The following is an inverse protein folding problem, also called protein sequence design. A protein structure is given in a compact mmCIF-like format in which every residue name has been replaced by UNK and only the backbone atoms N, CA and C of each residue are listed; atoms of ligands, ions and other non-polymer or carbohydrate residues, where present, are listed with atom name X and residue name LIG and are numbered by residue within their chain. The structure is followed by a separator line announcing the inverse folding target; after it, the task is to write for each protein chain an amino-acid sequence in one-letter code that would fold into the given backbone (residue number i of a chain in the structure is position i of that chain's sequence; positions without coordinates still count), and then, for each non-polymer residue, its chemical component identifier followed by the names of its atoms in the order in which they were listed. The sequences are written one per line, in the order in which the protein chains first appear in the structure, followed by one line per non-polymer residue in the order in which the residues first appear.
data_IF_234317380234
#
_entry.id   IF_234317380234
#
_cell.length_a   1.000
_cell.length_b   1.000
_cell.length_c   1.000
_cell.angle_alpha   90.00
_cell.angle_beta   90.00
_cell.angle_gamma   90.00
#
_symmetry.space_group_name_H-M   'P 1'
#
loop_
_entity.id
_entity.type
_entity.pdbx_description
1 polymer ?
#
# COMPACT_ATOMS: atom_id res chain seq x y z
N UNK A 1 55.47 -81.48 -4.67
CA UNK A 1 54.15 -81.08 -3.62
C UNK A 1 54.11 -79.75 -3.16
N UNK A 2 54.58 -78.48 -3.82
CA UNK A 2 54.92 -77.51 -2.94
C UNK A 2 53.75 -76.51 -2.47
N UNK A 3 53.71 -76.27 -0.80
CA UNK A 3 52.76 -75.60 -0.48
C UNK A 3 53.10 -74.36 -0.53
N UNK A 4 52.42 -73.01 -0.91
CA UNK A 4 52.65 -71.85 -0.45
C UNK A 4 51.39 -71.13 0.13
N UNK A 5 51.53 -70.04 1.16
CA UNK A 5 50.15 -69.49 2.03
C UNK A 5 50.16 -67.97 1.05
N UNK A 6 48.71 -67.53 0.82
CA UNK A 6 48.80 -66.06 0.38
C UNK A 6 48.71 -65.12 1.88
N UNK A 7 49.53 -64.29 1.13
CA UNK A 7 49.64 -62.65 1.97
C UNK A 7 48.40 -61.87 1.34
N UNK A 8 48.07 -61.35 2.37
CA UNK A 8 47.11 -60.36 2.77
C UNK A 8 47.22 -58.91 2.25
N UNK A 9 47.19 -58.29 1.18
CA UNK A 9 47.63 -56.72 0.94
C UNK A 9 46.11 -56.16 1.25
N UNK A 10 45.81 -55.11 2.32
CA UNK A 10 44.94 -54.18 2.50
C UNK A 10 45.28 -52.94 1.73
N UNK A 11 44.39 -52.70 1.30
CA UNK A 11 44.25 -51.22 -0.09
C UNK A 11 43.44 -50.01 0.64
N UNK A 12 44.01 -49.28 1.01
CA UNK A 12 43.06 -47.85 1.78
C UNK A 12 42.31 -47.35 0.77
N UNK A 13 41.25 -47.61 0.63
CA UNK A 13 40.44 -46.36 -0.22
C UNK A 13 40.30 -45.18 0.32
N UNK A 14 40.69 -44.18 -0.41
CA UNK A 14 40.37 -42.79 -0.01
C UNK A 14 39.06 -42.16 -0.42
N UNK A 15 37.75 -41.86 0.32
CA UNK A 15 37.03 -41.17 -0.92
C UNK A 15 37.03 -40.03 -0.91
N UNK A 16 36.45 -39.11 -2.02
CA UNK A 16 36.29 -37.24 -2.11
C UNK A 16 35.66 -36.59 -1.16
N UNK A 17 35.87 -36.22 -0.74
CA UNK A 17 34.61 -34.90 0.29
C UNK A 17 33.92 -34.15 -0.62
N UNK A 18 32.91 -34.38 -1.51
CA UNK A 18 32.45 -33.52 -2.17
C UNK A 18 31.65 -32.85 -1.59
N UNK A 19 32.45 -31.54 -1.34
CA UNK A 19 31.69 -30.14 -0.48
C UNK A 19 30.56 -29.53 -1.33
N UNK A 20 30.07 -30.10 -0.65
CA UNK A 20 28.32 -29.32 -1.10
C UNK A 20 27.93 -28.25 -1.01
N UNK A 21 28.30 -27.37 -2.47
CA UNK A 21 28.04 -25.62 -2.02
C UNK A 21 26.86 -25.08 -2.06
N UNK A 22 26.18 -25.52 -0.48
CA UNK A 22 24.57 -24.68 -0.64
C UNK A 22 24.55 -23.52 -1.13
N UNK A 23 24.42 -23.23 -2.41
CA UNK A 23 23.85 -21.99 -3.11
C UNK A 23 22.08 -22.15 -2.55
N UNK A 24 22.39 -20.95 -1.51
CA UNK A 24 21.14 -20.31 -0.98
C UNK A 24 20.04 -20.14 -2.16
N UNK A 25 19.00 -20.10 -1.96
CA UNK A 25 18.28 -19.58 -3.21
C UNK A 25 18.22 -17.80 -3.01
N UNK A 26 17.78 -17.25 -4.31
CA UNK A 26 18.00 -16.20 -4.05
C UNK A 26 16.74 -15.36 -3.07
N UNK A 27 16.90 -14.42 -2.33
CA UNK A 27 16.05 -14.18 -1.41
C UNK A 27 15.18 -13.23 -2.46
N UNK A 28 13.76 -13.75 -2.39
CA UNK A 28 12.73 -12.67 -3.27
C UNK A 28 13.20 -11.96 -2.71
N UNK A 29 13.28 -10.51 -4.08
CA UNK A 29 13.47 -9.28 -4.11
C UNK A 29 12.64 -8.37 -3.29
N UNK A 30 13.23 -8.04 -2.00
CA UNK A 30 12.61 -7.11 -1.32
C UNK A 30 10.77 -6.26 -1.97
N UNK A 31 9.95 -6.39 -1.78
CA UNK A 31 8.84 -5.45 -2.70
C UNK A 31 8.81 -4.30 -1.49
N UNK A 32 8.72 -3.41 -2.37
CA UNK A 32 8.01 -2.49 -1.66
C UNK A 32 7.29 -1.75 -1.56
N UNK A 33 5.98 -2.14 -0.96
CA UNK A 33 4.84 -1.45 -0.80
C UNK A 33 4.50 -0.01 -0.73
N UNK A 34 4.15 0.73 -1.87
CA UNK A 34 3.24 2.38 -1.10
C UNK A 34 2.42 2.26 -0.41
N UNK A 35 2.15 3.09 0.81
CA UNK A 35 1.04 3.51 1.32
C UNK A 35 0.93 4.74 1.34
N UNK A 36 -0.48 5.12 1.44
CA UNK A 36 -1.17 6.22 1.58
C UNK A 36 -1.78 6.56 2.89
N UNK A 37 -1.40 7.85 3.77
CA UNK A 37 -2.10 7.87 5.05
C UNK A 37 -2.61 8.88 4.99
N UNK A 38 -4.09 9.20 5.57
CA UNK A 38 -5.03 9.90 5.75
C UNK A 38 -5.02 10.73 6.88
N UNK A 39 -5.46 11.86 7.21
CA UNK A 39 -5.40 12.47 8.86
C UNK A 39 -6.51 13.25 8.81
N UNK A 40 -6.57 14.16 9.86
CA UNK A 40 -7.36 15.42 10.23
C UNK A 40 -6.43 16.18 10.18
N UNK A 41 -6.60 17.13 9.48
CA UNK A 41 -5.73 18.82 9.54
C UNK A 41 -6.04 19.57 9.83
N UNK A 42 -7.35 20.05 10.38
CA UNK A 42 -7.88 21.12 11.40
C UNK A 42 -7.75 20.68 12.20
N UNK A 43 -7.17 21.26 13.27
CA UNK A 43 -6.72 21.69 14.76
C UNK A 43 -5.73 20.94 14.95
N UNK A 44 -4.29 20.34 13.84
CA UNK A 44 -3.26 19.52 13.95
C UNK A 44 -2.01 19.97 13.33
N UNK A 45 -1.16 19.56 13.44
CA UNK A 45 0.02 20.01 12.29
C UNK A 45 -0.13 19.47 10.89
N UNK A 46 -1.04 17.96 10.79
CA UNK A 46 -1.44 17.46 9.43
C UNK A 46 -1.20 18.65 8.30
N UNK A 47 -0.36 17.88 7.55
CA UNK A 47 -0.46 18.76 6.07
C UNK A 47 -1.84 17.72 4.91
N UNK A 48 -1.91 16.81 5.40
CA UNK A 48 -3.06 16.45 4.16
C UNK A 48 -2.32 14.30 4.10
N UNK A 49 -2.48 14.26 2.56
CA UNK A 49 -2.33 13.06 2.43
C UNK A 49 -0.59 12.27 2.35
N UNK A 50 -0.45 11.59 3.22
CA UNK A 50 1.68 11.43 3.71
C UNK A 50 1.27 9.73 2.47
N UNK A 51 2.77 10.23 1.52
CA UNK A 51 3.01 8.81 0.79
C UNK A 51 4.13 8.08 1.82
N UNK A 52 4.38 6.79 1.92
CA UNK A 52 4.99 6.23 2.71
C UNK A 52 5.44 4.77 1.61
N UNK A 53 6.44 4.54 1.52
CA UNK A 53 7.00 2.91 1.58
C UNK A 53 7.45 2.69 2.49
N UNK A 54 6.86 0.87 2.40
CA UNK A 54 7.20 -0.17 3.50
C UNK A 54 8.20 -1.13 3.10
N UNK A 55 9.23 -1.16 3.62
CA UNK A 55 9.85 -2.53 3.44
C UNK A 55 8.69 -3.99 4.06
N UNK A 56 9.11 -5.11 2.50
CA UNK A 56 8.14 -6.42 2.69
C UNK A 56 8.55 -7.21 3.71
N UNK A 57 9.95 -6.93 4.18
CA UNK A 57 10.46 -8.00 5.00
C UNK A 57 10.65 -7.78 6.31
N UNK A 58 10.22 -6.02 6.59
CA UNK A 58 10.75 -5.78 8.05
C UNK A 58 9.75 -4.97 8.27
N UNK A 59 8.85 -4.25 7.35
CA UNK A 59 7.82 -3.78 7.57
C UNK A 59 7.99 -2.51 8.52
N UNK A 60 9.57 -1.68 7.57
CA UNK A 60 10.10 -0.32 8.24
C UNK A 60 8.83 0.72 6.96
N UNK A 61 8.70 1.54 7.78
CA UNK A 61 7.96 2.78 7.21
C UNK A 61 8.77 3.88 6.91
N UNK A 62 9.02 4.38 5.56
CA UNK A 62 10.05 5.94 5.23
C UNK A 62 8.98 6.85 4.43
N UNK A 63 9.28 7.87 4.67
CA UNK A 63 7.95 8.66 4.59
C UNK A 63 8.73 9.41 3.03
N UNK A 64 8.12 9.33 2.47
CA UNK A 64 8.35 9.72 0.35
C UNK A 64 7.87 10.89 -0.03
N UNK A 65 6.87 11.33 0.54
CA UNK A 65 6.00 12.96 0.43
C UNK A 65 5.12 13.11 1.13
N UNK A 66 4.06 14.50 1.20
CA UNK A 66 3.07 14.72 1.18
C UNK A 66 2.69 15.41 0.19
N UNK A 67 0.98 15.05 -0.07
CA UNK A 67 0.19 15.65 -0.85
C UNK A 67 -0.76 16.93 0.33
N UNK A 68 -0.39 18.08 0.00
CA UNK A 68 -0.82 19.23 0.76
C UNK A 68 -2.05 20.00 0.79
N UNK A 69 -2.85 20.59 1.80
CA UNK A 69 -4.20 21.09 1.49
C UNK A 69 -5.02 20.55 1.00
N UNK A 70 -4.80 19.36 1.38
CA UNK A 70 -5.87 18.04 1.31
C UNK A 70 -6.82 18.47 2.73
N UNK A 71 -8.16 18.74 2.81
CA UNK A 71 -8.96 18.93 4.14
C UNK A 71 -9.57 17.80 4.34
N UNK A 72 -9.09 17.55 5.82
CA UNK A 72 -9.34 16.55 6.72
C UNK A 72 -9.65 14.93 5.61
N UNK A 73 -8.55 14.59 5.13
CA UNK A 73 -8.76 13.47 4.75
C UNK A 73 -8.51 11.80 5.06
N UNK A 74 -9.66 12.08 6.50
CA UNK A 74 -9.75 11.02 7.17
C UNK A 74 -9.82 9.78 6.91
N UNK A 75 -10.26 9.37 5.55
CA UNK A 75 -10.30 8.18 4.94
C UNK A 75 -10.24 7.78 3.36
N UNK A 76 -9.21 6.88 2.85
CA UNK A 76 -9.13 6.58 1.15
C UNK A 76 -9.16 5.67 1.12
N UNK A 77 -9.62 5.17 -0.38
CA UNK A 77 -9.87 4.36 -0.86
C UNK A 77 -9.11 4.37 -2.72
N UNK A 78 -8.62 3.24 -3.08
CA UNK A 78 -7.98 3.18 -4.24
C UNK A 78 -8.90 2.34 -5.48
N UNK A 79 -8.67 3.49 -6.38
CA UNK A 79 -9.94 2.88 -7.58
C UNK A 79 -9.29 1.08 -7.73
N UNK A 80 -9.55 -0.15 -8.18
CA UNK A 80 -9.51 -1.32 -8.45
C UNK A 80 -8.25 -1.42 -9.75
N UNK A 81 -8.29 -0.54 -10.59
CA UNK A 81 -6.93 -0.35 -11.36
C UNK A 81 -5.59 -0.07 -10.88
N UNK A 82 -6.10 0.76 -9.92
CA UNK A 82 -4.37 1.66 -9.09
C UNK A 82 -4.15 2.72 -9.70
N UNK A 83 -4.81 3.24 -10.75
CA UNK A 83 -4.16 4.73 -11.05
C UNK A 83 -5.16 5.91 -10.27
N UNK A 84 -5.80 5.68 -9.16
CA UNK A 84 -6.60 6.83 -8.87
C UNK A 84 -6.83 6.46 -6.99
N UNK A 85 -6.81 7.85 -6.35
CA UNK A 85 -7.17 7.92 -5.21
C UNK A 85 -8.44 8.54 -5.17
N UNK A 86 -9.11 8.08 -3.93
CA UNK A 86 -10.05 9.04 -3.45
C UNK A 86 -9.93 9.18 -2.05
N UNK A 87 -10.88 10.27 -1.57
CA UNK A 87 -10.28 10.73 -0.22
C UNK A 87 -11.63 11.47 0.39
N UNK A 88 -12.14 11.14 1.22
CA UNK A 88 -13.17 11.60 1.80
C UNK A 88 -13.03 12.95 2.37
N UNK A 89 -12.78 13.90 2.43
CA UNK A 89 -12.96 15.46 3.04
C UNK A 89 -14.20 15.77 4.37
N UNK A 90 -13.67 15.37 5.34
CA UNK A 90 -14.69 15.47 6.19
C UNK A 90 -14.95 16.84 7.48
N UNK A 91 -15.72 17.36 6.58
CA UNK A 91 -16.46 18.67 6.72
C UNK A 91 -17.97 18.61 6.94
N UNK A 92 -17.97 19.73 6.97
CA UNK A 92 -19.70 20.47 7.18
C UNK A 92 -19.74 21.37 6.08
N UNK A 93 -18.85 22.03 5.68
CA UNK A 93 -19.21 22.99 4.88
C UNK A 93 -17.83 23.00 3.69
N UNK A 94 -18.94 22.64 2.65
CA UNK A 94 -17.85 22.88 1.26
C UNK A 94 -18.95 23.35 0.15
N UNK A 95 -18.16 24.57 -0.32
CA UNK A 95 -18.52 25.47 -1.14
C UNK A 95 -19.75 26.20 -0.18
N UNK A 96 -19.66 26.41 0.48
CA UNK A 96 -21.05 27.15 0.98
C UNK A 96 -22.12 26.23 0.77
N UNK A 97 -22.10 25.15 1.31
CA UNK A 97 -22.93 23.97 1.50
C UNK A 97 -22.75 23.23 2.38
N UNK A 98 -24.11 22.93 3.06
CA UNK A 98 -24.43 22.14 4.21
C UNK A 98 -23.43 20.56 3.73
N UNK A 99 -22.34 20.29 3.46
CA UNK A 99 -22.19 18.98 2.71
C UNK A 99 -20.52 19.11 3.34
N UNK A 100 -19.75 17.71 3.31
CA UNK A 100 -18.46 17.58 3.31
C UNK A 100 -18.16 17.28 1.59
N UNK A 101 -16.71 16.76 1.18
CA UNK A 101 -16.80 16.56 -0.50
C UNK A 101 -15.96 14.56 -0.03
N UNK A 102 -15.55 14.50 -1.45
CA UNK A 102 -14.47 13.53 -1.58
C UNK A 102 -14.09 13.94 -2.46
N UNK A 103 -12.41 14.50 -2.77
CA UNK A 103 -11.26 14.30 -3.62
C UNK A 103 -10.95 13.61 -4.35
N UNK A 104 -11.05 13.85 -5.65
CA UNK A 104 -9.89 12.88 -6.69
C UNK A 104 -8.55 12.74 -6.91
N UNK A 105 -7.49 12.16 -6.80
CA UNK A 105 -6.15 11.81 -7.59
C UNK A 105 -6.17 11.51 -8.78
N UNK A 106 -5.17 11.32 -9.42
CA UNK A 106 -4.17 10.06 -10.07
C UNK A 106 -3.18 9.92 -9.28
N UNK A 107 -2.73 8.82 -9.25
CA UNK A 107 -1.61 7.82 -8.98
C UNK A 107 -0.30 8.24 -10.03
N UNK A 108 0.44 8.51 -9.93
CA UNK A 108 1.71 8.90 -10.66
C UNK A 108 2.34 6.94 -10.47
N UNK A 109 2.37 6.26 -11.75
CA UNK A 109 2.85 4.57 -11.38
C UNK A 109 4.36 4.34 -10.67
N UNK A 110 5.69 5.14 -11.20
CA UNK A 110 6.08 5.30 -10.91
C UNK A 110 6.62 5.78 -9.56
N UNK A 111 6.40 7.00 -9.05
CA UNK A 111 6.69 7.64 -8.01
C UNK A 111 5.38 7.57 -6.86
N UNK A 112 4.35 7.18 -6.95
CA UNK A 112 2.96 6.99 -6.37
C UNK A 112 2.45 8.39 -5.91
N UNK A 113 2.98 9.38 -7.03
CA UNK A 113 2.82 10.92 -6.26
C UNK A 113 1.18 11.01 -6.52
N UNK A 114 0.57 12.03 -5.96
CA UNK A 114 -0.68 12.12 -5.96
C UNK A 114 -1.47 13.77 -6.99
N UNK A 115 -1.93 13.29 -7.56
CA UNK A 115 -1.89 14.75 -8.56
C UNK A 115 -3.51 14.61 -8.12
N UNK A 116 -3.91 16.21 -8.00
CA UNK A 116 -5.73 16.57 -7.83
C UNK A 116 -6.27 16.38 -8.86
N UNK A 117 -7.52 15.79 -9.21
CA UNK A 117 -8.07 15.73 -10.38
C UNK A 117 -9.69 16.97 -10.19
N UNK A 118 -10.54 16.32 -9.19
CA UNK A 118 -11.40 17.40 -8.94
C UNK A 118 -11.79 16.69 -7.38
N UNK A 119 -13.05 18.13 -6.94
CA UNK A 119 -13.67 17.39 -6.10
C UNK A 119 -15.14 17.13 -6.12
N UNK A 120 -15.90 16.39 -5.16
CA UNK A 120 -17.66 16.44 -5.41
C UNK A 120 -18.28 16.42 -4.12
N UNK A 121 -19.09 16.77 -4.11
CA UNK A 121 -20.08 17.23 -2.72
C UNK A 121 -20.73 15.84 -2.65
N UNK A 122 -20.64 15.72 -1.02
CA UNK A 122 -21.31 14.24 -0.71
C UNK A 122 -22.71 13.99 -0.55
N UNK A 123 -23.33 15.74 -0.28
CA UNK A 123 -24.42 16.12 0.03
C UNK A 123 -24.53 15.79 1.64
N UNK A 124 -23.77 15.60 2.28
CA UNK A 124 -24.54 15.00 3.55
C UNK A 124 -22.94 15.70 4.37
N UNK A 125 -22.87 15.64 5.64
CA UNK A 125 -21.70 16.31 6.76
C UNK A 125 -20.85 15.28 6.67
N UNK A 126 -19.56 15.38 7.39
CA UNK A 126 -18.85 14.55 7.84
C UNK A 126 -18.66 13.25 7.02
N UNK A 127 -18.57 12.71 5.89
CA UNK A 127 -18.35 11.50 5.31
C UNK A 127 -17.04 10.99 6.17
N UNK A 128 -17.12 9.97 6.61
CA UNK A 128 -16.10 9.39 7.44
C UNK A 128 -15.83 7.96 6.79
N UNK A 129 -15.94 7.68 5.68
CA UNK A 129 -15.77 6.32 5.04
C UNK A 129 -16.63 6.55 3.48
N UNK A 130 -15.51 5.77 2.06
CA UNK A 130 -15.86 5.44 1.16
C UNK A 130 -15.50 4.27 0.85
N UNK A 131 -16.38 4.00 -0.35
CA UNK A 131 -15.34 2.35 -0.60
C UNK A 131 -15.63 2.91 -2.74
N UNK A 132 -14.70 2.19 -3.15
CA UNK A 132 -15.02 1.88 -5.02
C UNK A 132 -15.35 1.08 -5.33
N UNK A 133 -16.67 0.42 -5.97
CA UNK A 133 -17.26 -0.65 -6.44
C UNK A 133 -16.34 -1.52 -7.40
N UNK A 134 -16.85 -2.34 -7.29
CA UNK A 134 -15.91 -3.54 -7.87
C UNK A 134 -15.54 -3.83 -9.03
N UNK A 135 -16.64 -3.14 -10.02
CA UNK A 135 -16.52 -2.58 -11.71
C UNK A 135 -15.48 -1.00 -11.67
N UNK A 136 -15.31 -0.41 -10.24
CA UNK A 136 -14.43 1.01 -10.94
C UNK A 136 -15.05 2.11 -11.35
N UNK A 137 -16.39 2.08 -11.17
CA UNK A 137 -17.40 3.24 -11.78
C UNK A 137 -18.06 3.95 -10.67
N UNK A 138 -18.23 3.46 -9.61
CA UNK A 138 -19.02 4.59 -8.41
C UNK A 138 -18.03 4.54 -7.48
N UNK A 139 -17.91 5.27 -6.86
CA UNK A 139 -17.61 6.10 -5.38
C UNK A 139 -18.81 6.10 -4.66
N UNK A 140 -19.09 4.89 -3.16
CA UNK A 140 -20.26 5.21 -2.57
C UNK A 140 -19.44 5.63 -1.46
N UNK A 141 -19.95 6.52 -0.38
CA UNK A 141 -19.79 7.22 0.64
C UNK A 141 -20.77 7.45 1.74
N UNK A 142 -20.22 7.00 3.09
CA UNK A 142 -20.76 7.40 4.37
C UNK A 142 -20.53 8.88 5.04
N UNK A 143 -21.89 9.32 4.82
CA UNK A 143 -21.70 10.95 5.61
C UNK A 143 -22.34 10.64 7.27
N UNK A 144 -21.42 10.64 7.79
CA UNK A 144 -21.58 10.78 9.59
C UNK A 144 -22.30 11.26 10.25
N UNK A 145 -22.00 12.44 9.67
CA UNK A 145 -22.89 13.87 10.51
C UNK A 145 -24.04 14.33 9.53
N UNK A 146 -23.99 13.87 7.98
CA UNK A 146 -25.59 14.17 7.48
C UNK A 146 -26.42 12.81 8.00
N UNK A 147 -25.88 11.19 8.02
CA UNK A 147 -26.65 10.52 8.66
C UNK A 147 -27.36 9.83 7.34
N UNK A 148 -26.54 9.96 6.17
CA UNK A 148 -26.89 9.56 4.46
C UNK A 148 -25.51 9.04 3.98
N UNK A 149 -25.79 8.26 3.04
CA UNK A 149 -24.97 7.76 2.02
C UNK A 149 -25.28 8.47 0.46
N UNK A 150 -24.25 8.48 -0.33
CA UNK A 150 -24.10 8.92 -1.88
C UNK A 150 -23.17 8.09 -2.43
N UNK A 151 -23.84 8.29 -4.00
CA UNK A 151 -23.06 7.61 -5.06
C UNK A 151 -22.69 8.46 -5.55
N UNK A 152 -21.32 9.09 -6.32
CA UNK A 152 -20.76 9.84 -6.75
C UNK A 152 -20.35 8.72 -8.02
N UNK A 153 -20.27 9.12 -9.75
CA UNK A 153 -20.15 8.24 -10.96
C UNK A 153 -18.04 8.91 -10.93
#
# INVERSE_FOLDING_TARGET
MFSSHPFLTATLLLLPIIGSIFVSPPRSAAAEYRVYVGTYTRGSDSQGIYQLSMDSQTGKLSLVGVTENVENPSFLAIHPNQKFLYAVNETRDFQGQKSGAVSAFTIDPQTGNLTFLNQQSTRGGDPCHLVVDATGKYVLVANYGGGNICSLP
#
